data_IF_275128511645
#
_entry.id   IF_275128511645
#
_cell.length_a   1.000
_cell.length_b   1.000
_cell.length_c   1.000
_cell.angle_alpha   90.00
_cell.angle_beta   90.00
_cell.angle_gamma   90.00
#
_symmetry.space_group_name_H-M   'P 1'
#
loop_
_entity.id
_entity.type
_entity.pdbx_description
1 polymer ?
#
# COMPACT_ATOMS: atom_id res chain seq x y z
N UNK A 1 -26.27 -12.94 -9.80
CA UNK A 1 -25.21 -11.91 -9.72
C UNK A 1 -23.77 -12.44 -9.86
N UNK A 2 -22.94 -12.23 -11.05
CA UNK A 2 -22.09 -12.38 -11.05
C UNK A 2 -20.54 -11.61 -10.62
N UNK A 3 -20.08 -11.57 -9.66
CA UNK A 3 -19.03 -11.24 -8.78
C UNK A 3 -17.57 -11.29 -10.19
N UNK A 4 -17.01 -10.22 -10.39
CA UNK A 4 -15.67 -10.22 -11.13
C UNK A 4 -14.82 -11.09 -9.79
N UNK A 5 -14.28 -12.21 -10.43
CA UNK A 5 -12.79 -13.13 -9.92
C UNK A 5 -12.48 -11.94 -10.07
N UNK A 6 -11.18 -11.25 -8.95
CA UNK A 6 -10.68 -10.49 -8.60
C UNK A 6 -9.76 -11.07 -9.53
N UNK A 7 -8.57 -10.39 -9.79
CA UNK A 7 -7.28 -10.59 -10.88
C UNK A 7 -6.01 -11.02 -9.82
N UNK A 8 -5.78 -12.98 -10.15
CA UNK A 8 -5.07 -13.26 -8.82
C UNK A 8 -4.23 -12.60 -9.23
N UNK A 9 -3.14 -12.01 -8.70
CA UNK A 9 -1.88 -11.04 -8.89
C UNK A 9 -0.95 -12.58 -9.45
N UNK A 10 -0.43 -12.36 -10.55
CA UNK A 10 0.06 -13.39 -11.29
C UNK A 10 1.74 -13.48 -10.62
N UNK A 11 1.54 -15.20 -10.39
CA UNK A 11 2.68 -15.38 -9.38
C UNK A 11 3.94 -15.49 -10.06
N UNK A 12 4.66 -14.19 -9.65
CA UNK A 12 6.08 -14.16 -9.79
C UNK A 12 7.08 -15.18 -9.83
N UNK A 13 8.23 -15.46 -10.29
CA UNK A 13 8.99 -16.65 -10.18
C UNK A 13 9.42 -17.69 -9.20
N UNK A 14 9.61 -18.93 -9.11
CA UNK A 14 9.83 -19.41 -8.22
C UNK A 14 11.27 -18.95 -8.16
N UNK A 15 12.02 -18.79 -7.05
CA UNK A 15 13.37 -18.69 -6.70
C UNK A 15 13.17 -19.07 -5.33
N UNK A 16 13.24 -20.35 -4.83
CA UNK A 16 13.60 -21.05 -3.96
C UNK A 16 15.10 -21.02 -4.17
N UNK A 17 15.84 -20.19 -2.96
CA UNK A 17 17.39 -20.30 -2.65
C UNK A 17 17.78 -19.17 -2.58
N UNK A 18 17.96 -19.06 -0.65
CA UNK A 18 19.49 -18.15 -0.40
C UNK A 18 18.11 -16.89 0.31
N UNK A 19 16.98 -16.75 1.17
CA UNK A 19 17.64 -16.24 2.07
C UNK A 19 18.21 -16.86 3.33
N UNK A 20 19.41 -16.74 3.30
CA UNK A 20 19.91 -17.21 4.82
C UNK A 20 19.47 -16.30 5.56
N UNK A 21 19.63 -17.10 7.26
CA UNK A 21 19.23 -16.33 8.28
C UNK A 21 19.93 -15.04 8.49
N UNK A 22 19.29 -14.11 7.98
CA UNK A 22 20.22 -12.62 8.67
C UNK A 22 19.38 -12.11 9.56
N UNK A 23 20.02 -11.85 10.86
CA UNK A 23 19.20 -11.77 12.63
C UNK A 23 18.52 -10.85 12.32
N UNK A 24 17.63 -10.61 12.96
CA UNK A 24 16.22 -9.79 13.53
C UNK A 24 16.03 -8.26 12.97
N UNK A 25 17.29 -7.72 13.48
CA UNK A 25 17.67 -6.52 13.40
C UNK A 25 17.26 -5.73 12.01
N UNK A 26 16.91 -6.02 10.90
CA UNK A 26 16.65 -5.53 9.88
C UNK A 26 14.88 -5.15 9.48
N UNK A 27 14.35 -6.12 10.35
CA UNK A 27 12.66 -6.27 10.14
C UNK A 27 12.44 -4.82 10.47
N UNK A 28 13.04 -3.85 11.41
CA UNK A 28 12.81 -2.74 12.32
C UNK A 28 12.72 -1.55 10.95
N UNK A 29 13.86 -1.70 9.95
CA UNK A 29 14.00 -0.73 8.79
C UNK A 29 12.68 -0.81 7.87
N UNK A 30 12.12 -1.87 7.66
CA UNK A 30 10.92 -2.37 7.23
C UNK A 30 9.74 -1.26 7.71
N UNK A 31 9.58 -0.75 8.66
CA UNK A 31 8.51 0.45 8.85
C UNK A 31 9.32 1.61 8.24
N UNK A 32 10.64 1.84 8.55
CA UNK A 32 10.96 2.95 8.31
C UNK A 32 11.96 3.27 7.30
N UNK A 33 11.84 3.41 5.89
CA UNK A 33 12.07 3.26 5.16
C UNK A 33 12.85 5.29 5.07
N UNK A 34 13.92 4.76 5.57
CA UNK A 34 14.38 6.20 5.44
C UNK A 34 16.05 5.82 5.02
N UNK A 35 16.55 5.35 3.99
CA UNK A 35 17.83 5.41 3.61
C UNK A 35 18.26 6.70 4.09
N UNK A 36 18.78 7.63 4.56
CA UNK A 36 19.76 8.58 4.56
C UNK A 36 21.03 8.52 3.50
N UNK A 37 20.82 9.18 2.38
CA UNK A 37 21.82 9.32 1.44
C UNK A 37 22.68 11.07 1.89
N UNK A 38 23.78 10.80 2.35
CA UNK A 38 24.65 12.41 3.23
C UNK A 38 24.52 12.45 1.25
N UNK A 39 24.20 13.60 0.64
CA UNK A 39 25.08 13.99 -0.53
C UNK A 39 23.36 14.16 -1.71
N UNK A 40 22.80 15.62 -1.13
CA UNK A 40 22.06 15.68 -2.40
C UNK A 40 22.18 17.44 -2.03
N UNK A 41 22.97 17.97 -2.34
CA UNK A 41 22.88 19.23 -2.80
C UNK A 41 22.50 19.83 -4.54
N UNK A 42 21.48 19.94 -4.17
CA UNK A 42 21.39 20.61 -5.79
C UNK A 42 19.70 20.27 -6.12
N UNK A 43 18.65 21.06 -6.26
CA UNK A 43 17.75 21.75 -6.68
C UNK A 43 16.51 20.80 -6.14
N UNK A 44 15.50 21.55 -6.06
CA UNK A 44 14.31 21.28 -4.99
C UNK A 44 13.09 20.54 -5.40
N UNK A 45 13.73 19.04 -6.69
CA UNK A 45 12.56 18.32 -6.61
C UNK A 45 12.17 16.94 -6.13
N UNK A 46 11.13 16.88 -5.74
CA UNK A 46 10.59 15.59 -4.74
C UNK A 46 11.61 14.41 -5.17
N UNK A 47 12.11 13.76 -4.82
CA UNK A 47 12.93 12.65 -4.47
C UNK A 47 12.16 11.48 -5.20
N UNK A 48 12.68 10.47 -6.11
CA UNK A 48 12.22 9.37 -6.65
C UNK A 48 10.70 8.95 -5.57
N UNK A 49 11.86 8.72 -4.21
CA UNK A 49 10.80 8.75 -2.85
C UNK A 49 9.63 9.27 -2.79
N UNK A 50 9.58 10.54 -2.72
CA UNK A 50 8.45 11.12 -2.44
C UNK A 50 7.57 11.17 -3.34
N UNK A 51 8.20 11.15 -4.82
CA UNK A 51 7.25 10.48 -6.02
C UNK A 51 6.66 9.50 -5.56
N UNK A 52 6.85 8.10 -5.17
CA UNK A 52 6.08 6.99 -4.96
C UNK A 52 5.19 6.92 -3.59
N UNK A 53 5.48 7.88 -2.89
CA UNK A 53 4.58 7.75 -1.87
C UNK A 53 3.46 8.92 -1.72
N UNK A 54 3.56 9.97 -2.84
CA UNK A 54 2.52 10.43 -3.55
C UNK A 54 1.85 9.67 -4.37
N UNK A 55 1.84 8.69 -5.18
CA UNK A 55 1.07 7.74 -6.11
C UNK A 55 0.45 6.94 -5.02
N UNK A 56 1.22 6.63 -3.96
CA UNK A 56 0.52 5.18 -3.16
C UNK A 56 -0.52 6.01 -2.43
N UNK A 57 -0.64 7.58 -2.04
CA UNK A 57 -1.44 7.71 -1.40
C UNK A 57 -2.98 8.16 -2.27
N UNK A 58 -2.62 8.78 -3.68
CA UNK A 58 -3.39 8.76 -4.06
C UNK A 58 -4.28 7.33 -5.00
N UNK A 59 -3.92 6.17 -5.02
CA UNK A 59 -3.78 5.08 -5.36
C UNK A 59 -4.89 4.79 -4.13
N UNK A 60 -4.34 4.81 -2.89
CA UNK A 60 -5.03 4.44 -1.60
C UNK A 60 -6.26 4.98 -1.53
N UNK A 61 -6.65 6.63 -1.89
CA UNK A 61 -7.77 7.46 -1.63
C UNK A 61 -8.71 6.80 -3.18
N UNK A 62 -7.99 7.04 -4.29
CA UNK A 62 -9.37 6.04 -5.16
C UNK A 62 -10.16 4.65 -5.14
N UNK A 63 -8.87 4.09 -4.11
CA UNK A 63 -9.00 2.63 -3.75
C UNK A 63 -10.25 3.00 -2.39
N UNK A 64 -10.27 4.29 -1.75
CA UNK A 64 -11.41 4.47 -0.36
C UNK A 64 -12.58 4.81 -1.11
N UNK A 65 -12.86 5.58 -1.91
CA UNK A 65 -13.61 6.18 -2.72
C UNK A 65 -14.15 5.34 -3.11
N UNK A 66 -14.18 3.95 -4.11
CA UNK A 66 -14.87 3.15 -4.21
C UNK A 66 -15.28 2.14 -3.02
N UNK A 67 -14.73 1.86 -2.10
CA UNK A 67 -15.25 1.19 -1.49
C UNK A 67 -16.66 2.12 -0.48
N UNK A 68 -16.62 3.20 -0.34
CA UNK A 68 -17.56 4.53 -0.17
C UNK A 68 -18.83 4.60 -0.92
N UNK A 69 -18.47 4.01 -1.82
CA UNK A 69 -19.71 4.19 -3.29
C UNK A 69 -20.26 2.76 -2.69
N UNK A 70 -19.67 1.55 -2.56
CA UNK A 70 -20.07 0.22 -2.84
C UNK A 70 -21.12 0.44 -1.16
N UNK A 71 -20.54 0.83 -0.12
CA UNK A 71 -21.02 0.95 1.33
C UNK A 71 -22.70 2.24 1.29
N UNK A 72 -22.14 3.05 0.29
CA UNK A 72 -23.53 4.58 -0.42
C UNK A 72 -24.16 3.23 -1.04
N UNK A 73 -24.47 2.37 -1.88
CA UNK A 73 -24.85 1.47 -2.69
C UNK A 73 -25.73 0.62 -1.38
N UNK A 74 -25.66 0.75 -0.17
CA UNK A 74 -25.76 -0.62 0.57
C UNK A 74 -26.15 -0.01 2.06
N UNK A 75 -27.62 0.30 2.27
CA UNK A 75 -27.74 1.28 3.68
C UNK A 75 -27.76 0.37 4.29
N UNK A 76 -28.09 -0.84 4.45
CA UNK A 76 -28.35 -2.45 5.34
C UNK A 76 -26.94 -2.40 6.08
N UNK A 77 -25.38 -2.36 4.93
CA UNK A 77 -24.15 -2.62 5.39
C UNK A 77 -23.84 -1.25 6.33
N UNK A 78 -23.70 -0.12 5.57
CA UNK A 78 -23.13 1.30 5.91
C UNK A 78 -24.00 1.00 7.47
N UNK A 79 -25.17 0.72 7.95
CA UNK A 79 -25.45 0.92 9.11
C UNK A 79 -24.82 0.01 10.23
N UNK A 80 -24.13 -0.97 9.89
CA UNK A 80 -23.61 -2.29 10.35
C UNK A 80 -22.32 -1.88 10.25
N UNK A 81 -21.48 -1.05 9.77
CA UNK A 81 -20.10 -0.55 9.41
C UNK A 81 -20.15 0.80 10.19
N UNK A 82 -21.03 1.39 10.72
CA UNK A 82 -21.15 2.57 11.08
C UNK A 82 -20.29 2.82 12.76
N UNK A 83 -20.38 1.66 13.67
CA UNK A 83 -19.68 1.59 14.95
C UNK A 83 -17.54 1.81 14.55
N UNK A 84 -17.70 0.99 13.41
CA UNK A 84 -15.99 0.98 13.26
C UNK A 84 -15.85 2.02 12.31
N UNK A 85 -16.46 3.53 12.15
CA UNK A 85 -16.01 4.30 11.44
C UNK A 85 -15.84 5.62 12.04
N UNK A 86 -16.87 5.25 13.64
CA UNK A 86 -17.03 6.52 14.28
C UNK A 86 -15.49 6.86 15.14
#
# INVERSE_FOLDING_TARGET
MSFPLSPRARSGPRRRSLLAVAPAALLVAGCSAGSEDPGASGGSRPSAADRARARAARDSRELAERYDAVVAAHPKLAERLRPLRA
#
